data_IF_114276415878
#
_entry.id   IF_114276415878
#
_cell.length_a   1.000
_cell.length_b   1.000
_cell.length_c   1.000
_cell.angle_alpha   90.00
_cell.angle_beta   90.00
_cell.angle_gamma   90.00
#
_symmetry.space_group_name_H-M   'P 1'
#
loop_
_entity.id
_entity.type
_entity.pdbx_description
1 polymer ?
#
# COMPACT_ATOMS: atom_id res chain seq x y z
N UNK A 1 -9.26 14.48 9.78
CA UNK A 1 -8.70 13.05 10.98
C UNK A 1 -7.52 13.65 11.98
N UNK A 2 -6.79 14.09 11.62
CA UNK A 2 -5.54 14.58 12.28
C UNK A 2 -5.86 15.59 13.80
N UNK A 3 -6.35 16.22 13.50
CA UNK A 3 -7.33 17.46 14.19
C UNK A 3 -8.12 16.93 15.19
N UNK A 4 -8.67 15.89 15.14
CA UNK A 4 -9.92 15.36 16.02
C UNK A 4 -8.71 14.31 17.10
N UNK A 5 -7.64 13.85 16.35
CA UNK A 5 -6.45 13.25 17.08
C UNK A 5 -5.93 13.91 17.71
N UNK A 6 -5.70 15.47 17.97
CA UNK A 6 -5.37 16.60 18.77
C UNK A 6 -3.86 16.82 18.34
N UNK A 7 -3.53 16.32 16.51
CA UNK A 7 -1.83 16.23 16.18
C UNK A 7 -1.89 17.83 15.93
N UNK A 8 -1.01 18.14 16.29
CA UNK A 8 -0.31 20.43 16.73
C UNK A 8 0.35 20.32 15.39
N UNK A 9 1.22 18.95 15.30
CA UNK A 9 2.23 19.48 14.57
C UNK A 9 2.19 18.73 13.18
N UNK A 10 2.92 20.33 11.88
CA UNK A 10 2.97 19.71 10.28
C UNK A 10 3.23 19.04 9.80
N UNK A 11 4.39 18.24 10.65
CA UNK A 11 4.93 17.03 10.13
C UNK A 11 4.31 15.75 10.05
N UNK A 12 3.14 15.88 10.87
CA UNK A 12 2.30 14.52 11.68
C UNK A 12 1.63 14.55 10.34
N UNK A 13 0.58 15.67 9.62
CA UNK A 13 -0.39 15.85 8.79
C UNK A 13 0.72 15.25 7.72
N UNK A 14 1.82 15.57 7.46
CA UNK A 14 2.42 14.91 6.11
C UNK A 14 2.40 13.86 5.87
N UNK A 15 3.14 13.02 7.30
CA UNK A 15 3.16 11.36 7.24
C UNK A 15 1.95 10.95 7.60
N UNK A 16 0.71 11.47 8.11
CA UNK A 16 -0.53 10.60 7.68
C UNK A 16 -1.56 10.66 6.16
N UNK A 17 -0.99 11.69 5.41
CA UNK A 17 -1.16 11.78 3.94
C UNK A 17 -0.52 10.75 3.45
N UNK A 18 0.74 10.47 3.59
CA UNK A 18 1.23 9.37 3.46
C UNK A 18 1.37 8.28 3.50
N UNK A 19 1.01 7.71 4.72
CA UNK A 19 -0.13 6.97 5.20
C UNK A 19 -1.07 6.14 4.51
N UNK A 20 -2.14 7.49 3.99
CA UNK A 20 -3.46 7.33 3.25
C UNK A 20 -3.21 6.64 2.05
N UNK A 21 -1.52 7.83 1.18
CA UNK A 21 -1.39 6.95 0.04
C UNK A 21 -0.47 5.80 0.10
N UNK A 22 0.31 5.16 1.08
CA UNK A 22 0.56 3.63 0.65
C UNK A 22 -0.66 2.87 1.08
N UNK A 23 -1.77 3.15 2.33
CA UNK A 23 -2.89 2.52 2.26
C UNK A 23 -3.79 2.26 0.34
N UNK A 24 -4.17 3.39 0.23
CA UNK A 24 -4.56 3.32 -1.35
C UNK A 24 -3.73 2.89 -2.14
N UNK A 25 -2.01 2.95 -2.34
CA UNK A 25 -1.83 2.25 -3.55
C UNK A 25 -1.95 1.03 -3.04
N UNK A 26 -1.79 0.24 -1.69
CA UNK A 26 -1.95 -1.44 -1.76
C UNK A 26 -3.49 -1.57 -2.05
N UNK A 27 -4.66 -1.04 -1.74
CA UNK A 27 -6.05 -0.81 -2.24
C UNK A 27 -5.60 -1.05 -4.60
N UNK A 28 -5.22 -0.16 -4.90
CA UNK A 28 -5.20 -0.19 -6.11
C UNK A 28 -4.37 -1.03 -6.57
N UNK A 29 -3.01 -2.07 -6.11
CA UNK A 29 -2.54 -3.10 -6.08
C UNK A 29 -3.31 -4.61 -6.16
N UNK A 30 -3.97 -4.42 -5.40
CA UNK A 30 -5.19 -5.50 -4.74
C UNK A 30 -6.54 -5.74 -5.85
N UNK A 31 -6.67 -4.78 -6.05
CA UNK A 31 -8.24 -4.77 -6.67
C UNK A 31 -7.97 -4.37 -8.19
N UNK A 32 -7.04 -4.41 -8.96
CA UNK A 32 -6.74 -4.19 -10.09
C UNK A 32 -7.68 -5.16 -11.11
N UNK A 33 -8.07 -6.50 -10.36
CA UNK A 33 -9.34 -7.10 -11.46
C UNK A 33 -10.11 -6.52 -11.29
N UNK A 34 -11.03 -6.05 -10.05
CA UNK A 34 -12.15 -5.50 -9.81
C UNK A 34 -12.67 -4.40 -10.28
N UNK A 35 -11.34 -3.56 -10.45
CA UNK A 35 -11.74 -2.04 -11.26
C UNK A 35 -11.86 -2.59 -12.34
N UNK A 36 -11.52 -3.42 -13.51
CA UNK A 36 -11.25 -3.48 -14.47
C UNK A 36 -12.76 -4.04 -14.46
N UNK A 37 -13.53 -4.74 -13.96
CA UNK A 37 -14.97 -4.84 -14.10
C UNK A 37 -15.86 -3.54 -13.72
N UNK A 38 -15.14 -2.76 -13.10
CA UNK A 38 -15.75 -1.60 -13.12
C UNK A 38 -15.36 -0.89 -14.04
N UNK A 39 -14.70 -0.79 -15.23
CA UNK A 39 -14.19 -0.09 -16.30
C UNK A 39 -13.12 0.99 -15.88
N UNK A 40 -12.26 0.50 -14.63
CA UNK A 40 -11.35 1.33 -13.84
C UNK A 40 -9.87 0.88 -14.24
N UNK A 41 -9.08 1.41 -14.43
CA UNK A 41 -7.39 1.39 -14.62
C UNK A 41 -7.07 2.21 -13.62
N UNK A 42 -6.17 2.49 -12.85
CA UNK A 42 -5.10 2.97 -12.14
C UNK A 42 -4.10 2.86 -11.64
N UNK A 43 -3.25 1.68 -12.50
CA UNK A 43 -2.10 1.11 -13.13
C UNK A 43 -1.58 2.43 -14.11
N UNK A 44 -0.49 2.82 -13.66
CA UNK A 44 -0.30 3.72 -14.92
C UNK A 44 0.41 3.27 -16.32
N UNK A 45 -0.27 3.81 -17.25
CA UNK A 45 -0.14 3.36 -18.31
C UNK A 45 1.06 2.91 -19.14
N UNK A 46 2.00 4.06 -18.53
CA UNK A 46 3.61 3.68 -19.06
C UNK A 46 4.07 2.72 -18.19
N UNK A 47 3.38 1.71 -17.34
CA UNK A 47 4.03 0.69 -16.88
C UNK A 47 3.40 -0.41 -17.52
N UNK A 48 2.01 -0.36 -17.86
CA UNK A 48 1.16 -1.50 -18.73
C UNK A 48 0.77 -1.35 -20.64
N UNK A 49 2.10 -0.73 -21.41
CA UNK A 49 2.12 -0.66 -22.27
C UNK A 49 0.86 -1.55 -23.21
N UNK A 50 0.52 -1.20 -23.94
CA UNK A 50 -0.70 -1.96 -24.47
C UNK A 50 -1.55 -2.92 -24.10
N UNK A 51 -1.77 -2.94 -22.84
CA UNK A 51 -3.05 -3.71 -22.00
C UNK A 51 -4.23 -2.87 -21.71
N UNK A 52 -5.42 -3.46 -22.18
CA UNK A 52 -6.62 -2.70 -22.63
C UNK A 52 -7.32 -3.69 -20.97
N UNK A 53 -8.84 -2.43 -21.18
CA UNK A 53 -9.52 -3.15 -20.13
C UNK A 53 -10.20 -4.51 -20.32
N UNK A 54 -10.13 -5.10 -21.38
CA UNK A 54 -10.55 -6.55 -21.86
C UNK A 54 -9.11 -7.25 -21.31
N UNK A 55 -7.92 -6.85 -21.74
CA UNK A 55 -6.57 -7.95 -21.03
C UNK A 55 -6.96 -7.90 -19.37
N UNK A 56 -7.40 -6.91 -18.74
CA UNK A 56 -7.48 -6.67 -17.22
C UNK A 56 -8.59 -7.88 -16.91
N UNK A 57 -9.71 -8.20 -17.49
CA UNK A 57 -10.84 -9.25 -17.48
C UNK A 57 -10.69 -10.02 -17.60
N UNK A 58 -9.99 -10.49 -18.87
CA UNK A 58 -10.05 -11.73 -19.43
C UNK A 58 -8.38 -12.23 -19.24
N UNK A 59 -8.05 -12.33 -17.92
CA UNK A 59 -6.59 -12.64 -17.90
C UNK A 59 -6.60 -14.58 -18.28
N UNK A 60 -6.52 -14.59 -19.39
CA UNK A 60 -6.25 -16.04 -19.59
C UNK A 60 -4.91 -16.89 -19.41
N UNK A 61 -4.78 -17.94 -19.50
CA UNK A 61 -3.64 -18.85 -19.47
C UNK A 61 -2.24 -18.08 -20.32
N UNK A 62 -3.12 -17.86 -21.63
CA UNK A 62 -2.22 -18.74 -23.16
C UNK A 62 -1.49 -16.58 -23.19
N UNK A 63 -1.67 -15.75 -22.38
CA UNK A 63 -0.90 -14.27 -22.49
C UNK A 63 -0.30 -14.21 -21.19
N UNK A 64 1.29 -14.86 -21.38
CA UNK A 64 2.00 -14.79 -20.45
C UNK A 64 2.86 -13.79 -20.55
N UNK A 65 2.88 -13.26 -21.15
CA UNK A 65 4.10 -11.91 -21.57
C UNK A 65 2.79 -10.50 -21.32
N UNK A 66 1.40 -10.77 -21.31
CA UNK A 66 0.52 -9.44 -20.55
C UNK A 66 0.75 -9.93 -19.33
N UNK A 67 0.44 -10.87 -18.74
CA UNK A 67 0.36 -11.01 -17.14
C UNK A 67 1.63 -10.86 -16.33
N UNK A 68 2.60 -11.08 -16.95
CA UNK A 68 3.68 -10.34 -16.56
C UNK A 68 4.02 -8.76 -16.45
N UNK A 69 3.75 -8.15 -17.98
CA UNK A 69 3.70 -7.07 -17.36
C UNK A 69 2.83 -6.46 -16.00
N UNK A 70 1.64 -6.64 -16.17
CA UNK A 70 0.96 -6.13 -15.32
C UNK A 70 1.65 -6.75 -13.79
N UNK A 71 1.67 -7.76 -13.38
CA UNK A 71 2.24 -8.58 -12.33
C UNK A 71 3.76 -7.26 -12.01
N UNK A 72 4.75 -7.15 -12.59
CA UNK A 72 5.91 -5.88 -12.55
C UNK A 72 5.21 -4.71 -11.96
N UNK A 73 4.04 -3.85 -13.09
CA UNK A 73 3.48 -3.09 -12.75
C UNK A 73 2.70 -3.07 -10.82
N UNK A 74 2.00 -4.03 -10.81
CA UNK A 74 1.41 -3.93 -9.58
C UNK A 74 2.72 -4.12 -8.37
N UNK A 75 3.91 -4.86 -8.52
CA UNK A 75 5.46 -4.94 -7.75
C UNK A 75 5.91 -3.73 -7.52
N UNK A 76 5.43 -3.08 -8.54
CA UNK A 76 6.00 -1.45 -8.21
C UNK A 76 5.14 -0.75 -7.28
N UNK A 77 3.91 -1.06 -7.68
CA UNK A 77 2.99 -0.27 -6.81
C UNK A 77 2.96 -0.42 -5.49
N UNK A 78 3.21 -2.11 -5.39
CA UNK A 78 3.69 -2.44 -3.76
C UNK A 78 4.61 -1.68 -2.88
N UNK A 79 5.83 -1.71 -4.05
CA UNK A 79 7.28 -1.30 -4.01
C UNK A 79 7.35 -0.03 -3.06
N UNK A 80 6.42 0.79 -4.30
CA UNK A 80 6.37 2.37 -4.08
C UNK A 80 5.00 2.37 -2.54
N UNK A 81 4.00 2.24 -2.21
CA UNK A 81 3.32 1.82 -1.31
C UNK A 81 4.23 1.58 -0.13
N UNK A 82 5.09 0.84 -0.22
CA UNK A 82 6.09 0.10 1.15
C UNK A 82 6.89 1.55 1.82
N UNK A 83 7.24 2.48 0.97
CA UNK A 83 8.03 3.57 0.72
C UNK A 83 7.08 4.65 1.76
N UNK A 84 5.65 4.86 1.76
CA UNK A 84 4.70 5.69 1.80
C UNK A 84 4.32 5.03 3.28
N UNK A 85 4.43 3.93 3.58
CA UNK A 85 4.24 3.36 4.91
C UNK A 85 5.66 3.92 5.63
N UNK A 86 6.79 3.84 5.45
CA UNK A 86 7.85 3.71 6.16
C UNK A 86 7.87 5.46 6.03
N UNK A 87 7.25 6.54 5.96
CA UNK A 87 6.93 7.74 5.79
C UNK A 87 5.52 8.24 6.90
N UNK A 88 5.26 7.49 6.81
CA UNK A 88 3.72 7.68 7.81
C UNK A 88 4.44 7.06 9.12
N UNK A 89 4.91 5.76 9.40
CA UNK A 89 5.29 5.38 10.75
C UNK A 89 6.41 6.51 11.11
N UNK A 90 7.40 7.56 10.03
CA UNK A 90 8.18 8.51 10.72
C UNK A 90 6.91 9.55 11.48
N UNK A 91 5.94 9.44 11.10
CA UNK A 91 5.02 10.56 11.45
C UNK A 91 4.74 9.96 13.40
N UNK A 92 4.50 8.82 13.54
CA UNK A 92 4.05 8.35 14.93
C UNK A 92 4.37 8.65 16.14
N UNK A 93 5.60 9.47 15.99
CA UNK A 93 6.10 10.14 17.44
C UNK A 93 5.20 11.41 17.80
N UNK A 94 4.75 11.91 16.92
CA UNK A 94 3.76 13.29 16.78
C UNK A 94 2.04 12.51 17.25
N UNK A 95 1.89 11.69 17.63
CA UNK A 95 0.52 11.02 17.52
C UNK A 95 0.81 10.68 19.08
N UNK A 96 -0.96 11.19 19.87
CA UNK A 96 -0.68 10.18 21.10
C UNK A 96 -0.21 8.95 21.20
N UNK A 97 0.08 8.35 22.33
CA UNK A 97 0.35 6.69 22.49
C UNK A 97 -1.10 5.97 22.34
N UNK A 98 -2.42 6.74 22.88
CA UNK A 98 -3.45 5.22 22.53
C UNK A 98 -3.75 5.51 21.33
N UNK A 99 -3.88 6.98 20.37
CA UNK A 99 -4.00 6.72 19.04
C UNK A 99 -3.00 5.86 18.45
N UNK A 100 -1.66 5.86 18.90
CA UNK A 100 -0.55 5.63 17.89
C UNK A 100 -0.34 4.23 17.55
N UNK A 101 -0.55 3.49 18.57
CA UNK A 101 -0.72 1.75 18.81
C UNK A 101 -1.85 1.11 17.57
N UNK A 102 -3.27 1.88 17.87
CA UNK A 102 -4.26 1.41 16.94
C UNK A 102 -3.52 2.00 15.19
N UNK A 103 -3.19 2.60 15.51
CA UNK A 103 -2.46 3.26 13.73
C UNK A 103 -1.96 2.72 13.25
N UNK A 104 -0.95 2.21 14.28
CA UNK A 104 0.37 1.60 13.35
C UNK A 104 0.12 -0.31 13.38
N UNK A 105 -0.91 -0.86 14.40
CA UNK A 105 -1.63 -1.91 14.01
C UNK A 105 -2.28 -1.76 12.48
N UNK A 106 -3.00 -1.49 12.17
CA UNK A 106 -4.30 -0.69 11.07
C UNK A 106 -2.98 -0.62 9.87
N UNK A 107 -2.38 0.08 10.02
CA UNK A 107 -0.95 0.35 8.68
C UNK A 107 -0.36 -1.21 8.39
N UNK A 108 -0.12 -1.72 9.61
CA UNK A 108 0.91 -2.88 9.27
C UNK A 108 -0.05 -3.94 8.48
N UNK A 109 -1.29 -4.17 9.10
CA UNK A 109 -2.76 -5.20 8.63
C UNK A 109 -2.92 -4.76 6.99
N UNK A 110 -2.64 -3.21 6.54
CA UNK A 110 -2.78 -3.11 5.27
C UNK A 110 -1.64 -3.42 4.86
N UNK A 111 -0.75 -2.86 5.00
CA UNK A 111 0.99 -3.28 4.37
C UNK A 111 0.82 -5.30 4.44
N UNK A 112 0.49 -5.49 5.06
CA UNK A 112 0.68 -7.36 5.25
C UNK A 112 -0.37 -7.58 4.01
N UNK A 113 -1.09 -7.10 3.43
CA UNK A 113 -1.95 -7.18 2.27
C UNK A 113 -0.71 -6.95 0.93
N UNK A 114 -0.50 -5.86 1.18
CA UNK A 114 0.44 -5.53 -0.07
C UNK A 114 1.95 -6.85 -0.20
N UNK A 115 2.91 -7.30 0.77
CA UNK A 115 3.31 -8.53 1.34
C UNK A 115 2.72 -9.62 0.97
N UNK A 116 1.39 -10.07 1.11
CA UNK A 116 0.76 -11.07 0.93
C UNK A 116 0.34 -10.91 -1.28
N UNK A 117 0.44 -10.02 -1.46
CA UNK A 117 0.56 -10.17 -3.32
C UNK A 117 1.73 -10.28 -3.79
N UNK A 118 2.61 -9.59 -2.75
CA UNK A 118 3.84 -9.96 -3.38
C UNK A 118 4.86 -11.16 -3.00
N UNK A 119 4.59 -12.27 -2.53
CA UNK A 119 4.99 -13.07 -2.29
C UNK A 119 4.23 -14.14 -3.18
N UNK A 120 2.91 -13.73 -3.52
CA UNK A 120 2.10 -14.84 -4.46
C UNK A 120 1.82 -14.09 -5.63
N UNK A 121 3.09 -14.10 -6.35
CA UNK A 121 3.26 -13.70 -7.67
C UNK A 121 2.20 -14.40 -9.33
N UNK A 122 1.35 -15.19 -8.85
CA UNK A 122 0.74 -15.24 -9.84
C UNK A 122 -0.63 -15.77 -9.68
N UNK A 123 -1.34 -15.85 -8.16
CA UNK A 123 -2.93 -16.25 -8.10
C UNK A 123 -3.30 -14.62 -7.91
N UNK A 124 -2.90 -13.40 -7.66
CA UNK A 124 -3.43 -12.48 -7.23
C UNK A 124 -4.52 -11.75 -8.52
N UNK A 125 -4.19 -11.89 -9.85
CA UNK A 125 -4.84 -11.76 -10.76
C UNK A 125 -6.44 -12.46 -10.82
N UNK A 126 -6.17 -13.58 -10.29
CA UNK A 126 -7.72 -14.56 -10.37
C UNK A 126 -8.66 -14.03 -8.97
N UNK A 127 -7.89 -13.87 -7.48
CA UNK A 127 -8.91 -13.49 -6.74
C UNK A 127 -8.30 -12.42 -6.08
N UNK A 128 -9.53 -11.64 -5.37
CA UNK A 128 -8.70 -10.97 -4.64
C UNK A 128 -7.82 -11.29 -3.25
N UNK A 129 -6.87 -10.59 -2.81
CA UNK A 129 -6.05 -10.51 -1.88
C UNK A 129 -6.21 -10.34 -0.84
N UNK A 130 -6.63 -11.05 0.08
CA UNK A 130 -7.23 -10.65 1.43
C UNK A 130 -6.40 -11.50 2.58
N UNK A 131 -6.41 -10.86 3.71
CA UNK A 131 -5.36 -11.48 5.29
C UNK A 131 -7.23 -12.52 5.65
N UNK A 132 -6.25 -13.63 6.22
CA UNK A 132 -7.48 -14.50 6.91
C UNK A 132 -7.15 -14.09 8.37
N UNK A 133 -8.13 -14.52 9.21
CA UNK A 133 -8.23 -13.93 10.81
C UNK A 133 -7.28 -14.24 11.38
N UNK A 134 -6.08 -15.52 11.28
CA UNK A 134 -5.41 -15.68 11.85
C UNK A 134 -3.94 -15.00 11.38
N UNK A 135 -3.98 -14.70 10.00
CA UNK A 135 -2.52 -13.60 9.45
C UNK A 135 -3.00 -12.15 9.67
N UNK A 136 -4.17 -11.80 10.00
CA UNK A 136 -4.26 -10.76 10.86
C UNK A 136 -3.87 -10.99 12.13
N UNK A 137 -4.62 -11.73 13.07
CA UNK A 137 -4.29 -11.68 14.64
C UNK A 137 -2.51 -11.80 14.42
N UNK A 138 -1.93 -12.82 13.66
CA UNK A 138 -0.22 -12.82 14.03
C UNK A 138 0.31 -11.41 13.42
N UNK A 139 -0.40 -10.38 12.39
CA UNK A 139 0.16 -8.99 12.33
C UNK A 139 0.08 -8.17 13.57
N UNK A 140 -1.13 -8.33 13.80
CA UNK A 140 -1.66 -7.70 15.07
C UNK A 140 -0.55 -7.89 16.30
N UNK A 141 -0.44 -9.19 16.85
CA UNK A 141 0.33 -9.26 17.99
C UNK A 141 1.98 -9.24 17.52
N UNK A 142 2.09 -9.03 16.40
CA UNK A 142 3.40 -8.76 16.16
C UNK A 142 3.73 -6.80 16.33
N UNK A 143 3.12 -6.48 15.78
CA UNK A 143 2.50 -4.87 16.05
C UNK A 143 2.68 -4.70 17.54
N UNK A 144 1.99 -5.09 18.21
CA UNK A 144 1.95 -4.96 19.50
C UNK A 144 3.76 -5.01 19.79
N UNK A 145 3.96 -6.10 20.10
CA UNK A 145 5.36 -6.42 20.11
C UNK A 145 6.40 -5.26 20.22
N UNK A 146 6.22 -5.10 18.90
CA UNK A 146 6.87 -4.17 18.24
C UNK A 146 7.20 -2.78 18.26
N UNK A 147 5.73 -2.01 18.76
CA UNK A 147 5.14 -0.96 19.61
C UNK A 147 6.49 -0.65 20.80
N UNK A 148 6.77 -1.28 21.22
CA UNK A 148 7.54 -1.37 22.49
C UNK A 148 9.05 -0.91 21.82
N UNK A 149 9.15 -1.15 20.62
CA UNK A 149 10.99 -0.90 20.24
C UNK A 149 10.50 0.28 19.20
N UNK A 150 9.35 0.96 18.77
CA UNK A 150 9.16 2.33 18.10
C UNK A 150 10.13 3.41 18.43
N UNK A 151 10.03 3.54 20.25
CA UNK A 151 10.73 4.52 20.40
C UNK A 151 12.25 4.81 19.59
N UNK A 152 12.86 3.53 19.35
CA UNK A 152 14.25 3.12 18.90
C UNK A 152 14.68 2.91 17.94
N UNK A 153 13.41 2.61 16.87
CA UNK A 153 13.26 2.85 15.59
C UNK A 153 13.17 4.37 14.69
N UNK A 154 14.85 4.54 14.28
CA UNK A 154 14.93 5.63 13.40
C UNK A 154 13.83 5.74 11.91
N UNK A 155 12.97 5.90 12.01
CA UNK A 155 12.23 6.25 10.83
C UNK A 155 12.83 7.84 9.82
N UNK A 156 13.22 7.34 9.10
CA UNK A 156 13.58 8.86 8.66
C UNK A 156 12.31 8.73 7.31
N UNK A 157 11.90 10.07 7.55
CA UNK A 157 11.47 10.77 6.40
C UNK A 157 11.69 11.11 4.79
N UNK A 158 11.25 10.42 4.08
CA UNK A 158 11.64 10.81 2.45
C UNK A 158 11.22 11.79 2.13
N UNK A 159 11.74 12.07 1.03
CA UNK A 159 11.37 13.20 0.38
C UNK A 159 10.43 12.36 -1.03
N UNK A 160 9.65 11.60 -1.28
CA UNK A 160 9.36 10.60 -2.34
C UNK A 160 8.81 11.12 -3.48
N UNK A 161 7.77 12.88 -2.79
CA UNK A 161 6.96 13.32 -4.02
C UNK A 161 8.17 13.81 -4.84
N UNK A 162 8.85 14.35 -3.87
CA UNK A 162 10.09 15.08 -5.31
C UNK A 162 10.99 14.23 -6.19
N UNK A 163 10.63 13.16 -6.14
CA UNK A 163 11.18 12.01 -7.24
C UNK A 163 10.20 11.43 -8.40
N UNK A 164 8.80 12.11 -8.13
CA UNK A 164 8.16 12.47 -9.19
C UNK A 164 8.10 12.79 -10.14
N UNK A 165 8.29 12.70 -11.69
CA UNK A 165 8.16 14.16 -12.73
C UNK A 165 7.20 14.53 -12.43
N UNK A 166 7.45 16.11 -12.69
CA UNK A 166 5.99 16.82 -12.88
C UNK A 166 5.31 16.03 -13.59
N UNK A 167 4.47 15.55 -14.40
CA UNK A 167 3.67 15.07 -15.13
C UNK A 167 2.27 16.24 -14.70
N UNK A 168 2.02 17.04 -15.64
CA UNK A 168 0.70 17.65 -15.72
C UNK A 168 0.08 16.64 -15.76
N UNK A 169 -0.82 16.71 -14.88
CA UNK A 169 -1.85 16.25 -14.55
C UNK A 169 -3.13 17.36 -14.78
#
# INVERSE_FOLDING_TARGET
MSKIIGVKHEKAAQSAIDLGIGMQLTNIARDVHEDSKMKRIYLPANWIPNISLNNLRNIDETSFKKDETISNAIQKVISLSDKFYENGFAGLKYIPLTSRLGIFIAANVYRGIGIKIKSNKKKYFRERVYLNIFEKSLITIKSILFFIFIPFMNYQYQKIRDSFPNENI
#
